data_IF_892509952194
#
_entry.id   IF_892509952194
#
_cell.length_a   1.000
_cell.length_b   1.000
_cell.length_c   1.000
_cell.angle_alpha   90.00
_cell.angle_beta   90.00
_cell.angle_gamma   90.00
#
_symmetry.space_group_name_H-M   'P 1'
#
loop_
_entity.id
_entity.type
_entity.pdbx_description
1 polymer ?
#
# COMPACT_ATOMS: atom_id res chain seq x y z
N UNK A 1 2.63 19.11 3.05
CA UNK A 1 3.07 19.00 1.75
C UNK A 1 1.98 18.01 0.85
N UNK A 2 2.07 16.80 1.88
CA UNK A 2 1.19 15.31 0.88
C UNK A 2 -0.61 15.46 0.63
N UNK A 3 -0.77 16.81 1.97
CA UNK A 3 -2.28 16.64 2.20
C UNK A 3 -2.88 17.07 0.91
N UNK A 4 -2.28 18.18 0.80
CA UNK A 4 -2.54 19.38 -0.43
C UNK A 4 -2.21 18.89 -1.80
N UNK A 5 -1.41 17.72 -1.90
CA UNK A 5 -0.94 16.81 -3.09
C UNK A 5 -2.01 16.02 -3.36
N UNK A 6 -2.46 15.26 -2.65
CA UNK A 6 -3.29 13.85 -2.53
C UNK A 6 -4.50 13.59 -1.42
N UNK A 7 -5.63 13.73 -2.60
CA UNK A 7 -6.62 13.22 -1.80
C UNK A 7 -7.03 11.92 -0.80
N UNK A 8 -6.23 10.96 -1.38
CA UNK A 8 -5.90 9.88 -0.51
C UNK A 8 -5.58 9.71 0.73
N UNK A 9 -4.08 10.78 0.94
CA UNK A 9 -3.61 11.26 1.83
C UNK A 9 -3.75 11.96 2.54
N UNK A 10 -4.73 13.44 2.32
CA UNK A 10 -5.53 13.98 2.82
C UNK A 10 -6.60 13.46 3.83
N UNK A 11 -7.26 12.61 3.12
CA UNK A 11 -8.29 11.46 3.89
C UNK A 11 -7.92 10.72 4.67
N UNK A 12 -6.92 10.24 5.12
CA UNK A 12 -6.05 9.69 6.00
C UNK A 12 -5.98 10.58 7.56
N UNK A 13 -4.86 11.87 7.21
CA UNK A 13 -3.72 12.58 7.64
C UNK A 13 -4.00 14.28 7.99
N UNK A 14 -5.65 14.57 7.47
CA UNK A 14 -5.69 15.91 7.54
C UNK A 14 -5.52 16.34 9.17
N UNK A 15 -6.14 14.98 9.99
CA UNK A 15 -6.22 15.20 10.97
C UNK A 15 -5.01 15.31 11.85
N UNK A 16 -4.80 16.87 12.44
CA UNK A 16 -3.34 17.11 13.32
C UNK A 16 -2.96 15.73 14.05
N UNK A 17 -3.67 14.56 14.61
CA UNK A 17 -3.64 13.86 15.90
C UNK A 17 -2.79 13.11 14.92
N UNK A 18 -3.34 12.54 13.45
CA UNK A 18 -3.01 11.67 12.96
C UNK A 18 -1.67 11.53 12.28
N UNK A 19 -0.55 10.53 13.37
CA UNK A 19 1.00 10.27 13.11
C UNK A 19 1.22 9.61 12.42
N UNK A 20 2.43 9.88 11.51
CA UNK A 20 3.37 8.98 10.24
C UNK A 20 4.38 8.17 10.93
N UNK A 21 4.74 6.95 11.49
CA UNK A 21 5.79 6.41 11.43
C UNK A 21 6.71 6.50 10.69
N UNK A 22 8.00 6.36 11.20
CA UNK A 22 9.22 6.82 10.59
C UNK A 22 9.84 5.16 10.54
N UNK A 23 10.71 4.46 9.66
CA UNK A 23 10.92 3.31 9.74
C UNK A 23 11.60 2.98 11.12
N UNK A 24 12.11 3.58 12.19
CA UNK A 24 13.19 3.89 12.78
C UNK A 24 12.38 3.81 13.85
N UNK A 25 11.18 4.11 14.22
CA UNK A 25 10.02 4.41 15.20
C UNK A 25 9.19 2.70 14.93
N UNK A 26 8.99 2.20 13.58
CA UNK A 26 8.58 1.27 13.42
C UNK A 26 9.55 0.22 14.08
N UNK A 27 10.69 0.32 13.98
CA UNK A 27 11.85 -0.61 14.24
C UNK A 27 11.57 -1.04 15.69
N UNK A 28 11.89 0.37 16.25
CA UNK A 28 11.81 0.59 17.70
C UNK A 28 10.34 0.32 18.28
N UNK A 29 9.02 -0.03 17.78
CA UNK A 29 8.24 -0.27 18.27
C UNK A 29 8.13 -1.71 18.04
N UNK A 30 8.38 -2.39 16.87
CA UNK A 30 8.65 -4.03 16.84
C UNK A 30 9.08 -4.81 17.48
N UNK A 31 10.41 -4.01 18.27
CA UNK A 31 11.30 -4.73 19.43
C UNK A 31 10.91 -4.55 20.67
N UNK A 32 10.00 -3.43 21.13
CA UNK A 32 9.00 -3.81 21.80
C UNK A 32 7.97 -4.62 22.54
N UNK A 33 7.34 -4.56 20.95
CA UNK A 33 5.92 -5.86 20.69
C UNK A 33 6.50 -7.13 20.56
N UNK A 34 7.97 -7.52 20.30
CA UNK A 34 8.16 -8.61 19.97
C UNK A 34 8.09 -9.24 18.45
N UNK A 35 7.80 -8.13 17.73
CA UNK A 35 7.16 -8.39 16.29
C UNK A 35 8.71 -8.58 15.69
N UNK A 36 8.87 -9.77 15.18
CA UNK A 36 10.21 -10.02 13.87
C UNK A 36 10.15 -9.95 12.85
N UNK A 37 9.52 -9.41 11.77
CA UNK A 37 8.75 -9.23 10.73
C UNK A 37 7.95 -8.41 10.23
N UNK A 38 8.43 -6.97 9.55
CA UNK A 38 7.15 -6.49 9.32
C UNK A 38 7.09 -6.24 7.82
N UNK A 39 5.54 -6.59 6.88
CA UNK A 39 5.73 -5.56 5.62
C UNK A 39 5.03 -3.97 5.73
N UNK A 40 6.02 -3.32 4.72
CA UNK A 40 5.88 -1.63 4.72
C UNK A 40 5.06 -1.62 3.53
N UNK A 41 4.14 -0.67 3.45
CA UNK A 41 3.48 -0.45 2.14
C UNK A 41 3.73 1.06 2.15
N UNK A 42 3.49 1.52 1.06
CA UNK A 42 2.88 3.04 0.51
C UNK A 42 1.46 3.29 0.62
N UNK A 43 0.65 4.10 0.56
CA UNK A 43 -0.98 4.89 0.36
C UNK A 43 -0.83 4.40 -1.35
N UNK A 44 -2.19 4.05 -1.73
CA UNK A 44 -2.93 4.07 -3.45
C UNK A 44 -2.60 5.35 -3.61
N UNK A 45 -1.53 5.91 -3.96
CA UNK A 45 -0.99 7.36 -4.28
C UNK A 45 -1.69 7.54 -5.80
N UNK A 46 -2.77 8.78 -5.93
CA UNK A 46 -3.58 8.61 -7.06
C UNK A 46 -2.36 9.62 -8.39
N UNK A 47 -1.35 10.33 -7.88
CA UNK A 47 -0.50 10.59 -9.06
C UNK A 47 0.83 9.23 -9.17
N UNK A 48 1.86 9.39 -10.19
CA UNK A 48 2.47 8.41 -10.37
C UNK A 48 3.96 8.88 -9.76
N UNK A 49 3.81 10.42 -10.51
CA UNK A 49 5.34 10.69 -9.32
C UNK A 49 5.73 10.70 -7.72
N UNK A 50 4.03 10.87 -6.75
CA UNK A 50 4.04 10.70 -5.18
C UNK A 50 4.22 8.80 -5.15
N UNK A 51 4.10 7.71 -6.53
CA UNK A 51 4.09 6.95 -6.42
C UNK A 51 6.05 6.36 -6.27
N UNK A 52 6.65 6.90 -7.20
CA UNK A 52 8.08 7.05 -7.21
C UNK A 52 8.75 7.63 -5.94
N UNK A 53 8.92 8.92 -6.44
CA UNK A 53 9.02 9.80 -4.75
C UNK A 53 8.82 8.92 -3.46
N UNK A 54 7.68 8.44 -3.24
CA UNK A 54 7.85 7.17 -1.84
C UNK A 54 8.22 6.34 -1.82
N UNK A 55 8.18 5.46 -3.21
CA UNK A 55 8.90 4.21 -3.33
C UNK A 55 10.61 4.45 -3.12
N UNK A 56 10.93 5.57 -2.86
CA UNK A 56 12.51 5.79 -2.97
C UNK A 56 12.59 5.27 -0.96
N UNK A 57 11.77 5.82 -0.44
CA UNK A 57 11.49 5.69 1.16
C UNK A 57 11.30 4.14 1.66
N UNK A 58 10.57 3.79 0.77
CA UNK A 58 10.55 2.31 0.76
C UNK A 58 11.42 1.34 0.84
N UNK A 59 12.40 1.38 -0.24
CA UNK A 59 13.50 0.98 -0.91
C UNK A 59 14.67 1.07 0.30
N UNK A 60 14.45 2.66 0.70
CA UNK A 60 15.95 2.89 1.74
C UNK A 60 15.49 2.13 3.19
N UNK A 61 14.36 2.08 3.33
CA UNK A 61 13.98 1.78 4.98
C UNK A 61 14.28 -0.05 4.55
N UNK A 62 13.81 -0.46 3.86
CA UNK A 62 14.28 -1.97 3.76
C UNK A 62 15.68 -2.12 3.64
N UNK A 63 16.44 -1.16 2.78
CA UNK A 63 17.84 -1.75 2.85
C UNK A 63 18.39 -1.51 4.16
N UNK A 64 18.11 -0.53 5.01
CA UNK A 64 18.57 -0.29 6.05
C UNK A 64 18.02 -1.34 7.59
N UNK A 65 16.67 -2.16 6.92
CA UNK A 65 16.53 -3.10 8.05
C UNK A 65 16.10 -4.37 6.73
N UNK A 66 16.81 -4.89 6.34
CA UNK A 66 16.54 -5.96 5.11
C UNK A 66 16.01 -7.28 5.68
N UNK A 67 16.09 -7.93 7.48
CA UNK A 67 15.72 -8.60 7.92
C UNK A 67 14.82 -8.86 8.52
N UNK A 68 14.06 -7.33 8.84
CA UNK A 68 12.77 -7.16 9.52
C UNK A 68 11.58 -6.21 8.93
N UNK A 69 12.40 -6.28 7.60
CA UNK A 69 11.32 -5.03 7.14
C UNK A 69 11.42 -5.63 5.49
N UNK A 70 9.98 -5.95 5.05
CA UNK A 70 9.44 -6.58 3.59
C UNK A 70 8.97 -5.53 2.98
N UNK A 71 9.47 -4.70 1.80
CA UNK A 71 8.73 -3.53 1.22
C UNK A 71 7.95 -3.68 0.04
N UNK A 72 6.88 -3.08 -0.49
CA UNK A 72 6.07 -3.21 -1.24
C UNK A 72 6.16 -1.57 -1.96
N UNK A 73 6.18 -1.57 -3.13
CA UNK A 73 6.03 0.05 -3.98
C UNK A 73 4.96 0.24 -4.15
N UNK A 74 4.47 1.44 -4.45
CA UNK A 74 3.19 1.82 -4.68
C UNK A 74 3.57 2.04 -6.51
N UNK A 75 1.88 2.22 -7.58
CA UNK A 75 2.42 2.42 -8.95
C UNK A 75 1.07 3.01 -9.04
N UNK A 76 0.75 3.50 -9.63
CA UNK A 76 -0.69 4.22 -10.51
C UNK A 76 -0.76 3.66 -11.72
N UNK A 77 -1.84 2.59 -11.44
CA UNK A 77 -1.91 1.66 -12.98
C UNK A 77 -2.20 2.64 -14.12
N UNK A 78 -2.70 3.41 -14.19
CA UNK A 78 -3.41 4.28 -15.15
C UNK A 78 -2.29 5.19 -16.11
N UNK A 79 -0.90 5.15 -15.25
CA UNK A 79 0.23 5.86 -15.87
C UNK A 79 1.26 4.65 -16.87
N UNK A 80 0.44 3.70 -16.97
CA UNK A 80 0.11 2.45 -18.16
C UNK A 80 2.14 2.05 -17.66
N UNK A 81 2.90 2.93 -19.39
CA UNK A 81 4.12 2.49 -19.52
C UNK A 81 5.29 2.45 -17.88
N UNK A 82 4.84 3.87 -17.24
CA UNK A 82 5.81 4.46 -16.63
C UNK A 82 5.55 3.20 -15.00
N UNK A 83 4.01 2.79 -14.57
CA UNK A 83 3.98 1.93 -14.04
C UNK A 83 4.83 0.81 -14.20
N UNK A 84 4.88 0.44 -15.21
CA UNK A 84 5.74 -0.84 -15.91
C UNK A 84 7.27 -0.98 -15.47
N UNK A 85 7.52 0.40 -15.87
CA UNK A 85 9.08 0.87 -15.36
C UNK A 85 9.52 0.94 -13.93
N UNK A 86 8.36 1.42 -13.15
CA UNK A 86 8.60 1.70 -11.70
C UNK A 86 8.38 0.21 -11.13
N UNK A 87 7.90 -0.83 -11.57
CA UNK A 87 7.67 -2.30 -10.86
C UNK A 87 8.69 -2.72 -11.14
N UNK A 88 9.34 -2.40 -12.26
CA UNK A 88 10.78 -3.35 -12.73
C UNK A 88 12.06 -2.71 -11.69
N UNK A 89 12.12 -1.65 -11.45
CA UNK A 89 12.71 -0.89 -10.72
C UNK A 89 12.30 -1.32 -9.22
N UNK A 90 11.49 -1.04 -8.72
CA UNK A 90 10.72 -1.95 -7.09
C UNK A 90 11.69 -3.62 -7.36
N UNK A 91 11.15 -4.56 -8.13
CA UNK A 91 11.90 -5.61 -8.21
C UNK A 91 13.34 -5.98 -7.94
N UNK A 92 13.82 -4.74 -8.90
CA UNK A 92 15.32 -4.87 -8.82
C UNK A 92 16.21 -4.13 -7.36
N UNK A 93 15.63 -3.66 -7.00
CA UNK A 93 15.69 -2.88 -5.50
C UNK A 93 15.25 -4.16 -4.20
N UNK A 94 14.42 -5.08 -4.66
CA UNK A 94 14.52 -6.41 -3.79
C UNK A 94 13.16 -6.12 -3.14
N UNK A 95 12.35 -4.81 -3.45
CA UNK A 95 10.75 -5.32 -2.48
C UNK A 95 10.22 -6.25 -3.43
N UNK A 96 9.18 -6.90 -2.62
CA UNK A 96 8.35 -7.85 -2.71
C UNK A 96 7.11 -7.86 -3.29
N UNK A 97 6.35 -6.68 -3.38
CA UNK A 97 5.17 -6.44 -3.82
C UNK A 97 4.92 -5.15 -4.67
N UNK A 98 3.62 -4.97 -4.93
CA UNK A 98 3.32 -3.75 -5.55
C UNK A 98 1.79 -3.41 -4.62
N UNK A 99 1.74 -2.37 -3.87
CA UNK A 99 0.30 -2.09 -2.83
C UNK A 99 0.87 -1.04 -1.54
N UNK A 100 -0.21 -1.11 -1.56
CA UNK A 100 -1.37 -1.20 -1.52
C UNK A 100 -2.10 -0.54 -2.61
N UNK A 101 -2.92 -1.33 -3.54
CA UNK A 101 -3.98 -0.61 -4.73
C UNK A 101 -5.04 -0.52 -4.09
N UNK A 102 -5.30 0.89 -5.03
CA UNK A 102 -6.73 1.69 -4.31
C UNK A 102 -7.67 1.82 -5.69
N UNK A 103 -8.45 1.11 -6.41
CA UNK A 103 -9.18 1.23 -8.06
C UNK A 103 -9.70 2.61 -7.52
N UNK A 104 -10.47 2.80 -5.99
CA UNK A 104 -11.29 3.85 -6.04
C UNK A 104 -10.75 5.39 -5.71
N UNK A 105 -9.55 4.77 -5.22
CA UNK A 105 -8.92 6.41 -5.32
C UNK A 105 -7.86 6.74 -6.49
N UNK A 106 -7.50 5.38 -7.19
CA UNK A 106 -6.69 5.49 -8.10
C UNK A 106 -7.47 5.66 -9.80
N UNK A 107 -8.47 5.72 -9.46
CA UNK A 107 -9.73 5.91 -10.78
C UNK A 107 -9.73 4.99 -11.78
N UNK A 108 -9.33 3.59 -11.34
CA UNK A 108 -9.14 2.94 -12.82
C UNK A 108 -10.30 1.18 -12.13
N UNK A 109 -11.12 0.69 -13.08
CA UNK A 109 -11.49 -0.22 -12.49
C UNK A 109 -10.21 -1.66 -13.24
N UNK A 110 -11.07 -2.51 -12.37
CA UNK A 110 -10.14 -4.19 -12.10
C UNK A 110 -10.53 -4.83 -13.37
N UNK A 111 -11.55 -4.48 -13.85
CA UNK A 111 -11.81 -5.11 -15.31
C UNK A 111 -11.12 -4.50 -16.50
N UNK A 112 -10.74 -3.39 -16.37
CA UNK A 112 -10.17 -2.59 -17.53
C UNK A 112 -8.53 -3.28 -17.93
N UNK A 113 -9.22 -4.29 -19.31
CA UNK A 113 -7.78 -4.85 -19.17
C UNK A 113 -6.70 -4.04 -20.10
N UNK A 114 -7.63 -3.34 -20.46
CA UNK A 114 -5.93 -2.17 -21.10
C UNK A 114 -4.92 -1.34 -20.30
N UNK A 115 -5.57 -1.25 -19.09
CA UNK A 115 -4.82 -0.98 -17.79
C UNK A 115 -4.29 -1.87 -16.60
N UNK A 116 -5.33 -3.07 -16.63
CA UNK A 116 -4.61 -4.22 -15.54
C UNK A 116 -3.82 -4.95 -16.51
N UNK A 117 -4.20 -5.71 -17.45
CA UNK A 117 -2.90 -6.83 -18.27
C UNK A 117 -1.81 -6.19 -18.16
N UNK A 118 -1.03 -5.11 -18.49
CA UNK A 118 0.17 -4.55 -18.58
C UNK A 118 0.84 -4.61 -17.19
N UNK A 119 0.00 -4.26 -16.45
CA UNK A 119 0.52 -3.82 -14.69
C UNK A 119 0.50 -5.26 -14.33
N UNK A 120 -0.45 -6.36 -14.26
CA UNK A 120 -0.51 -8.04 -13.98
C UNK A 120 0.91 -8.38 -15.02
N UNK A 121 0.79 -8.81 -15.92
CA UNK A 121 2.17 -9.37 -16.49
C UNK A 121 3.62 -8.96 -16.61
N UNK A 122 3.74 -7.01 -15.52
CA UNK A 122 4.63 -7.30 -15.19
C UNK A 122 5.32 -7.72 -13.81
N UNK A 123 3.71 -7.30 -12.41
CA UNK A 123 3.70 -8.55 -11.55
C UNK A 123 4.54 -9.80 -11.72
N UNK A 124 3.71 -10.47 -12.39
CA UNK A 124 3.77 -12.07 -12.49
C UNK A 124 5.27 -12.08 -13.11
N UNK A 125 5.80 -10.79 -13.85
CA UNK A 125 7.56 -11.57 -14.73
C UNK A 125 8.30 -11.22 -13.44
N UNK A 126 8.16 -10.29 -12.79
CA UNK A 126 8.93 -10.56 -11.25
C UNK A 126 8.53 -11.19 -9.97
N UNK A 127 7.43 -11.86 -9.84
CA UNK A 127 6.63 -12.75 -9.21
C UNK A 127 6.74 -11.98 -7.73
N UNK A 128 6.32 -10.49 -8.01
CA UNK A 128 5.36 -9.57 -7.30
C UNK A 128 4.20 -10.08 -6.45
N UNK A 129 3.87 -10.08 -5.08
CA UNK A 129 2.55 -9.71 -4.67
C UNK A 129 1.48 -8.45 -4.92
N UNK A 130 0.75 -8.33 -4.92
CA UNK A 130 0.00 -7.61 -5.02
C UNK A 130 -1.76 -7.10 -4.12
N UNK A 131 -1.53 -6.88 -2.78
CA UNK A 131 -2.35 -6.55 -1.77
C UNK A 131 -3.22 -5.26 -2.44
N UNK A 132 -4.42 -5.78 -2.68
CA UNK A 132 -5.61 -4.71 -2.83
C UNK A 132 -6.06 -3.85 -1.66
N UNK A 133 -6.84 -2.94 -1.53
CA UNK A 133 -7.57 -2.13 -0.17
C UNK A 133 -8.69 -1.86 -0.91
N UNK A 134 -9.83 -2.35 -0.30
CA UNK A 134 -11.29 -2.34 -0.21
C UNK A 134 -11.73 -1.72 0.78
N UNK A 135 -12.07 -0.39 0.47
CA UNK A 135 -13.35 0.38 1.27
C UNK A 135 -14.40 0.78 1.13
N UNK A 136 -15.39 0.14 1.93
CA UNK A 136 -16.51 -0.54 1.91
C UNK A 136 -16.96 1.18 2.04
N UNK A 137 -17.14 1.92 1.42
CA UNK A 137 -17.92 3.47 1.85
C UNK A 137 -19.02 4.09 0.16
N UNK A 138 -19.19 2.45 -0.79
CA UNK A 138 -20.42 2.68 -1.00
C UNK A 138 -22.05 2.84 -0.25
N UNK A 139 -21.89 3.03 1.01
CA UNK A 139 -23.11 2.95 1.45
C UNK A 139 -22.73 4.21 2.58
N UNK A 140 -22.19 5.41 2.47
CA UNK A 140 -22.68 6.14 3.16
C UNK A 140 -22.24 6.14 4.65
N UNK A 141 -21.21 5.28 5.20
CA UNK A 141 -20.64 5.51 6.44
C UNK A 141 -19.70 6.03 6.70
N UNK A 142 -19.56 7.15 7.57
CA UNK A 142 -18.44 7.90 7.50
C UNK A 142 -17.21 6.92 8.71
N UNK A 143 -16.17 7.14 8.77
CA UNK A 143 -15.23 6.48 9.38
C UNK A 143 -15.67 6.41 10.53
N UNK A 144 -15.71 5.32 10.71
CA UNK A 144 -16.40 4.92 12.68
C UNK A 144 -14.78 5.47 13.21
N UNK A 145 -14.97 6.44 14.39
CA UNK A 145 -13.52 6.60 15.12
C UNK A 145 -13.38 4.66 15.93
N UNK A 146 -12.24 4.25 15.69
CA UNK A 146 -11.17 3.40 16.94
C UNK A 146 -12.53 2.20 17.09
N UNK A 147 -12.68 1.21 16.74
CA UNK A 147 -13.13 -0.22 17.29
C UNK A 147 -12.11 -1.16 17.24
N UNK A 148 -11.11 -1.59 17.43
CA UNK A 148 -10.85 -2.77 17.72
C UNK A 148 -11.69 -3.88 17.93
N UNK A 149 -12.39 -4.29 16.82
CA UNK A 149 -13.50 -5.19 16.62
C UNK A 149 -12.28 -7.13 16.84
N UNK A 150 -11.62 -7.25 17.79
CA UNK A 150 -11.45 -8.54 17.93
C UNK A 150 -12.55 -9.84 17.39
N UNK A 151 -11.91 -10.35 16.28
CA UNK A 151 -12.66 -11.62 15.62
C UNK A 151 -12.23 -12.41 16.50
N UNK A 152 -13.29 -13.13 17.77
CA UNK A 152 -12.90 -14.31 18.09
C UNK A 152 -13.25 -14.99 17.45
N UNK A 153 -12.77 -16.52 17.53
CA UNK A 153 -12.71 -17.77 16.87
C UNK A 153 -14.15 -18.33 17.11
N UNK A 154 -15.49 -18.07 16.02
CA UNK A 154 -16.34 -18.69 16.27
C UNK A 154 -17.60 -18.08 15.66
N UNK A 155 -17.46 -16.39 14.81
CA UNK A 155 -18.88 -15.72 14.18
C UNK A 155 -18.51 -16.32 12.48
N UNK A 156 -18.22 -17.20 12.33
CA UNK A 156 -19.01 -17.81 10.81
C UNK A 156 -20.02 -18.68 10.85
N UNK A 157 -21.08 -17.93 10.00
CA UNK A 157 -22.31 -18.76 10.07
C UNK A 157 -21.71 -20.01 8.92
N UNK A 158 -21.48 -21.24 9.01
CA UNK A 158 -21.37 -22.17 8.17
C UNK A 158 -22.93 -22.05 7.48
N UNK A 159 -23.18 -22.07 6.41
CA UNK A 159 -25.04 -22.10 5.75
C UNK A 159 -24.06 -22.72 4.28
N UNK A 160 -24.35 -24.17 4.09
CA UNK A 160 -24.66 -25.26 3.56
C UNK A 160 -24.98 -24.94 2.01
#
# INVERSE_FOLDING_TARGET
QYIDRDPCFAILYSNPEAKIATADELIADMDKSGIDVSVILNIGWTTHDLCVETNDYIIDAVSRYPQRLIGFGAVQPQSTKAAVAEIERCAKAGLKGVGEIRPDMQLFDLSDEMVIDPFVEALNHHKLILPTHTICTRLGLGKTPNSLTSIRKGDVPCTA
#
